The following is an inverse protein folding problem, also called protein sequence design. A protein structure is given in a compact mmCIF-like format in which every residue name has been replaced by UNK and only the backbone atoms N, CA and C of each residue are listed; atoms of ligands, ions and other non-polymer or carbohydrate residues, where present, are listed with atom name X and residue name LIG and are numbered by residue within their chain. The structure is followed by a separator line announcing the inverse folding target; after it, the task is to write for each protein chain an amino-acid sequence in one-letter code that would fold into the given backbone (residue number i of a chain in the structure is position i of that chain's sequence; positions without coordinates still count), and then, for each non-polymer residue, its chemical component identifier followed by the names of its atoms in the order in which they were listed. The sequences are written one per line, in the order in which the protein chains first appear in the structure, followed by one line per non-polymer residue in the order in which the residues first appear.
data_IF_159392857986
#
_entry.id   IF_159392857986
#
_cell.length_a   1.000
_cell.length_b   1.000
_cell.length_c   1.000
_cell.angle_alpha   90.00
_cell.angle_beta   90.00
_cell.angle_gamma   90.00
#
_symmetry.space_group_name_H-M   'P 1'
#
loop_
_entity.id
_entity.type
_entity.pdbx_description
1 polymer ?
#
# COMPACT_ATOMS: atom_id res chain seq x y z
N UNK A 1 -0.41 12.19 4.32
CA UNK A 1 0.77 11.21 4.02
C UNK A 1 1.04 10.38 2.43
N UNK A 2 -0.08 9.46 2.35
CA UNK A 2 -0.86 8.53 1.86
C UNK A 2 -0.35 9.22 0.36
N UNK A 3 -1.28 10.53 -0.26
CA UNK A 3 -1.37 11.02 -1.45
C UNK A 3 -0.29 11.74 -1.87
N UNK A 4 0.64 12.15 -1.32
CA UNK A 4 2.02 12.77 -1.52
C UNK A 4 2.69 11.71 -2.20
N UNK A 5 2.52 10.65 -1.46
CA UNK A 5 3.61 9.17 -2.11
C UNK A 5 2.96 8.62 -3.12
N UNK A 6 1.38 9.01 -3.39
CA UNK A 6 0.62 7.82 -3.96
C UNK A 6 1.04 9.22 -5.20
N UNK A 7 0.76 10.38 -5.57
CA UNK A 7 1.07 11.30 -6.74
C UNK A 7 2.34 10.73 -7.01
N UNK A 8 3.31 11.12 -6.20
CA UNK A 8 5.09 11.08 -6.91
C UNK A 8 5.01 9.32 -7.69
N UNK A 9 4.35 8.61 -6.79
CA UNK A 9 3.93 7.17 -7.48
C UNK A 9 3.16 6.88 -8.71
N UNK A 10 2.51 7.63 -8.75
CA UNK A 10 1.55 7.57 -9.99
C UNK A 10 2.81 8.24 -11.09
N UNK A 11 3.11 8.92 -10.92
CA UNK A 11 4.27 10.03 -11.91
C UNK A 11 5.51 8.91 -12.46
N UNK A 12 5.83 8.51 -11.35
CA UNK A 12 7.14 7.28 -11.72
C UNK A 12 6.49 6.26 -12.57
N UNK A 13 5.18 5.84 -11.91
CA UNK A 13 4.87 4.47 -13.43
C UNK A 13 5.20 4.74 -14.25
N UNK A 14 4.29 5.95 -14.50
CA UNK A 14 3.87 6.13 -15.72
C UNK A 14 5.23 6.49 -16.83
N UNK A 15 6.84 6.74 -16.10
CA UNK A 15 7.79 7.10 -16.87
C UNK A 15 8.51 5.65 -17.53
N UNK A 16 9.16 5.29 -18.32
CA UNK A 16 9.76 4.24 -18.78
C UNK A 16 10.60 3.30 -18.44
N UNK A 17 11.28 4.09 -16.98
CA UNK A 17 11.60 2.85 -16.49
C UNK A 17 11.37 2.17 -15.54
N UNK A 18 9.76 2.73 -14.98
CA UNK A 18 9.25 1.87 -14.60
C UNK A 18 7.97 0.72 -15.18
N UNK A 19 7.51 1.58 -16.11
CA UNK A 19 6.46 0.60 -17.06
C UNK A 19 7.12 -0.18 -18.54
N UNK A 20 8.61 -0.14 -18.33
CA UNK A 20 9.42 -0.32 -19.45
C UNK A 20 9.71 -1.92 -19.37
N UNK A 21 10.75 -2.54 -20.36
CA UNK A 21 11.43 -3.66 -20.11
C UNK A 21 12.28 -3.12 -18.87
N UNK A 22 11.87 -4.72 -17.71
CA UNK A 22 13.12 -5.10 -16.50
C UNK A 22 14.14 -6.21 -16.96
N UNK A 23 15.14 -5.61 -16.70
CA UNK A 23 16.38 -6.75 -16.86
C UNK A 23 16.08 -7.88 -15.65
N UNK A 24 15.08 -7.34 -14.79
CA UNK A 24 15.01 -8.67 -13.79
C UNK A 24 13.53 -8.31 -13.71
N UNK A 25 12.62 -9.15 -13.90
CA UNK A 25 10.84 -9.09 -13.55
C UNK A 25 10.55 -9.00 -12.00
N UNK A 26 9.78 -7.73 -11.59
CA UNK A 26 9.41 -7.41 -10.66
C UNK A 26 8.96 -8.09 -9.60
N UNK A 27 7.99 -8.75 -10.98
CA UNK A 27 7.03 -10.20 -10.90
C UNK A 27 6.76 -11.15 -11.57
N UNK A 28 6.25 -12.80 -12.02
CA UNK A 28 6.18 -12.90 -12.90
C UNK A 28 4.75 -13.15 -13.55
N UNK A 29 5.28 -12.52 -15.00
CA UNK A 29 4.13 -12.29 -16.11
C UNK A 29 4.03 -10.44 -15.70
N UNK A 30 4.56 -9.68 -15.36
CA UNK A 30 4.74 -8.30 -15.88
C UNK A 30 4.63 -7.93 -17.36
N UNK A 31 3.53 -7.13 -17.35
CA UNK A 31 2.86 -6.34 -18.50
C UNK A 31 3.26 -5.25 -18.58
N UNK A 32 4.20 -4.90 -20.04
CA UNK A 32 5.55 -3.79 -20.06
C UNK A 32 4.15 -2.71 -20.76
N UNK A 33 4.18 -1.15 -20.70
CA UNK A 33 3.45 0.26 -21.31
C UNK A 33 2.36 -0.02 -20.84
N UNK A 34 1.72 -0.70 -19.83
CA UNK A 34 0.30 -0.36 -19.22
C UNK A 34 0.41 0.85 -18.40
N UNK A 35 -0.94 1.39 -18.05
CA UNK A 35 -1.45 2.20 -17.25
C UNK A 35 -1.10 2.01 -15.72
N UNK A 36 -0.62 3.13 -15.05
CA UNK A 36 -0.40 2.52 -13.74
C UNK A 36 -1.49 2.09 -12.83
N UNK A 37 -2.80 2.45 -13.11
CA UNK A 37 -3.64 1.58 -12.28
C UNK A 37 -3.22 -0.27 -12.83
N UNK A 38 -3.38 -0.88 -14.10
CA UNK A 38 -3.37 -1.96 -14.77
C UNK A 38 -2.15 -2.37 -14.24
N UNK A 39 -1.07 -1.56 -14.11
CA UNK A 39 0.25 -2.00 -13.46
C UNK A 39 -0.45 -3.17 -11.58
N UNK A 40 -1.35 -1.84 -11.42
CA UNK A 40 -1.69 -2.52 -10.12
C UNK A 40 -2.65 -3.75 -9.88
N UNK A 41 -3.28 -4.14 -11.09
CA UNK A 41 -4.40 -5.06 -11.62
C UNK A 41 -3.46 -6.24 -11.62
N UNK A 42 -2.39 -6.33 -12.45
CA UNK A 42 -1.65 -6.96 -13.08
C UNK A 42 -0.89 -7.94 -11.78
N UNK A 43 -0.56 -7.33 -10.86
CA UNK A 43 0.48 -7.45 -9.64
C UNK A 43 -0.31 -9.36 -9.07
N UNK A 44 0.52 -10.05 -9.01
CA UNK A 44 0.04 -11.37 -8.28
C UNK A 44 -0.81 -11.39 -7.15
N UNK A 45 -2.05 -12.24 -6.87
CA UNK A 45 -2.72 -11.86 -5.32
C UNK A 45 -1.86 -11.94 -4.26
N UNK A 46 -0.60 -13.30 -4.06
CA UNK A 46 -0.15 -13.32 -3.18
C UNK A 46 0.87 -11.64 -3.08
N UNK A 47 1.82 -10.93 -3.97
CA UNK A 47 1.90 -9.81 -3.59
C UNK A 47 1.15 -8.62 -3.30
N UNK A 48 0.07 -8.60 -3.48
CA UNK A 48 -0.90 -7.48 -3.25
C UNK A 48 -1.31 -7.88 -1.52
N UNK A 49 -1.22 -9.24 -1.20
CA UNK A 49 -1.24 -9.25 0.59
C UNK A 49 -0.70 -8.88 1.22
N UNK A 50 1.02 -9.39 0.39
CA UNK A 50 2.34 -8.94 1.18
C UNK A 50 2.33 -7.53 1.55
N UNK A 51 2.02 -6.92 0.32
CA UNK A 51 2.01 -5.34 0.46
C UNK A 51 0.99 -4.67 1.52
N UNK A 52 -0.20 -5.21 1.62
CA UNK A 52 -1.57 -5.27 2.44
C UNK A 52 -0.83 -5.02 3.73
N UNK A 53 -0.56 -6.30 3.87
CA UNK A 53 -0.48 -7.14 5.71
C UNK A 53 0.78 -5.80 5.77
N UNK A 54 2.07 -6.04 5.13
CA UNK A 54 3.07 -5.01 5.97
C UNK A 54 2.89 -3.50 6.11
N UNK A 55 1.68 -2.82 4.97
CA UNK A 55 1.25 -1.44 5.29
C UNK A 55 0.26 -2.03 6.92
N UNK A 56 -0.22 -2.99 6.88
CA UNK A 56 -0.94 -3.02 8.39
C UNK A 56 -0.23 -3.46 9.30
N UNK A 57 1.24 -4.09 9.12
CA UNK A 57 2.23 -4.00 10.50
C UNK A 57 2.50 -2.97 10.62
N UNK A 58 3.00 -2.05 9.68
CA UNK A 58 3.72 -0.76 9.90
C UNK A 58 2.44 0.73 10.38
N UNK A 59 1.30 0.18 10.07
CA UNK A 59 0.21 1.08 11.27
C UNK A 59 0.11 0.75 12.27
N UNK A 60 -0.08 -0.64 12.42
CA UNK A 60 0.06 -1.01 14.10
C UNK A 60 1.00 -0.51 14.86
N UNK A 61 2.18 -0.45 14.30
CA UNK A 61 3.67 -0.06 15.18
C UNK A 61 3.34 1.40 14.90
N UNK A 62 2.76 2.17 14.17
CA UNK A 62 2.66 3.82 14.22
C UNK A 62 1.76 3.94 15.45
N UNK A 63 0.43 2.90 15.79
CA UNK A 63 -0.22 2.83 17.07
C UNK A 63 0.09 2.55 18.34
N UNK A 64 1.78 1.98 18.11
CA UNK A 64 2.61 1.81 19.60
C UNK A 64 2.63 0.11 19.96
N UNK A 65 2.45 -0.15 19.16
CA UNK A 65 2.33 -1.81 19.23
C UNK A 65 3.60 -2.10 19.45
N UNK A 66 4.15 -2.69 20.38
CA UNK A 66 5.71 -3.53 20.66
C UNK A 66 6.02 -2.16 21.47
N UNK A 67 5.48 -0.92 21.98
CA UNK A 67 6.15 -0.06 22.59
C UNK A 67 5.49 0.43 24.35
N UNK A 68 6.60 0.50 25.34
CA UNK A 68 5.75 0.85 26.46
C UNK A 68 5.17 1.97 26.98
N UNK A 69 4.51 2.65 27.38
CA UNK A 69 3.56 3.81 27.53
C UNK A 69 4.63 5.18 27.79
N UNK A 70 5.77 4.28 28.12
CA UNK A 70 6.65 5.68 28.83
C UNK A 70 7.28 6.23 27.75
N UNK A 71 7.39 5.34 26.30
CA UNK A 71 8.08 5.60 24.98
C UNK A 71 7.29 6.11 23.93
N UNK A 72 6.07 6.04 23.92
CA UNK A 72 5.05 6.22 23.37
C UNK A 72 3.69 6.79 23.47
N UNK A 73 3.04 8.28 23.94
CA UNK A 73 2.33 8.46 24.13
C UNK A 73 1.14 8.29 22.81
N UNK A 74 -0.11 7.25 22.80
CA UNK A 74 -0.84 7.60 21.49
C UNK A 74 -1.60 8.78 21.23
N UNK A 75 -2.00 9.31 20.05
CA UNK A 75 -2.72 10.63 20.06
C UNK A 75 -3.44 10.91 20.35
N UNK A 76 -4.87 9.77 21.12
CA UNK A 76 -5.78 10.70 21.95
C UNK A 76 -5.48 10.55 23.01
N UNK A 77 -4.46 10.23 23.58
CA UNK A 77 -4.16 10.14 25.35
C UNK A 77 -3.08 11.47 25.34
N UNK A 78 -2.95 12.56 24.66
CA UNK A 78 -1.99 13.59 24.40
C UNK A 78 -0.91 13.55 23.61
N UNK A 79 -0.59 12.46 22.87
CA UNK A 79 0.36 12.33 22.06
C UNK A 79 0.09 13.56 20.74
N UNK A 80 1.76 13.55 19.81
CA UNK A 80 1.34 14.58 18.90
C UNK A 80 0.70 13.44 17.71
N UNK A 81 -0.02 14.35 17.37
CA UNK A 81 -0.89 13.71 15.89
C UNK A 81 0.28 13.58 14.66
N UNK A 82 0.08 12.25 14.15
CA UNK A 82 1.05 12.29 12.96
C UNK A 82 2.18 11.89 13.21
N UNK A 83 3.16 11.71 14.83
CA UNK A 83 4.17 11.56 15.03
C UNK A 83 4.49 9.64 14.83
N UNK A 84 5.29 9.12 14.21
CA UNK A 84 5.86 8.37 13.69
C UNK A 84 6.88 7.48 14.80
N UNK A 85 6.53 6.47 15.80
CA UNK A 85 7.47 6.03 17.01
C UNK A 85 8.74 5.34 16.01
N UNK A 86 10.18 5.19 16.50
CA UNK A 86 10.73 4.79 16.09
C UNK A 86 10.86 3.40 16.49
N UNK A 87 11.29 2.58 14.93
CA UNK A 87 11.08 0.83 14.63
C UNK A 87 12.35 0.35 15.13
N UNK A 88 13.87 1.27 15.54
CA UNK A 88 14.94 0.44 14.92
C UNK A 88 15.05 -0.22 16.47
N UNK A 89 15.31 -1.18 16.26
CA UNK A 89 15.48 -2.35 17.31
C UNK A 89 14.50 -3.11 17.50
N UNK A 90 13.03 -2.78 17.00
CA UNK A 90 12.08 -3.26 17.29
C UNK A 90 12.05 -4.73 17.16
N UNK A 91 10.84 -5.62 17.31
CA UNK A 91 10.69 -7.18 17.16
C UNK A 91 11.60 -7.51 16.56
N UNK A 92 12.29 -7.93 18.11
CA UNK A 92 13.78 -8.92 18.68
C UNK A 92 14.79 -8.24 17.93
N UNK A 93 15.11 -7.17 17.48
CA UNK A 93 16.21 -6.28 16.88
C UNK A 93 16.11 -6.79 15.38
N UNK A 94 15.22 -7.20 14.83
CA UNK A 94 15.23 -7.63 13.53
C UNK A 94 14.93 -6.35 12.30
N UNK A 95 14.57 -5.17 12.60
CA UNK A 95 14.50 -4.07 11.45
C UNK A 95 15.29 -3.12 12.35
N UNK A 96 16.52 -2.75 11.45
CA UNK A 96 17.67 -2.28 11.86
C UNK A 96 17.55 -0.74 11.68
N UNK A 97 16.45 -0.37 11.19
CA UNK A 97 16.00 1.51 10.27
C UNK A 97 15.20 1.90 10.31
N UNK A 98 15.10 3.18 10.86
CA UNK A 98 13.59 4.09 11.22
C UNK A 98 12.79 4.05 9.79
N UNK A 99 11.26 4.20 9.71
CA UNK A 99 11.01 4.66 8.48
C UNK A 99 10.79 5.67 8.17
N UNK A 100 11.08 6.92 8.53
CA UNK A 100 11.44 8.24 8.56
C UNK A 100 12.45 8.81 8.15
N UNK A 101 13.52 8.29 8.71
CA UNK A 101 15.37 8.40 8.78
C UNK A 101 16.03 7.27 8.59
N UNK A 102 15.95 6.74 7.93
CA UNK A 102 17.14 5.47 7.72
C UNK A 102 18.09 5.36 8.23
N UNK A 103 18.68 6.09 7.73
CA UNK A 103 19.83 6.39 7.88
C UNK A 103 20.37 7.87 8.72
N UNK A 104 19.81 8.01 9.41
CA UNK A 104 20.23 9.40 10.27
C UNK A 104 20.55 10.20 9.77
N UNK A 105 20.48 10.72 8.51
CA UNK A 105 21.11 12.02 8.07
C UNK A 105 20.28 13.06 7.58
N UNK A 106 19.24 13.01 8.61
CA UNK A 106 18.20 14.81 8.33
C UNK A 106 18.45 15.65 9.70
N UNK A 107 18.92 16.05 9.29
CA UNK A 107 19.41 17.58 10.44
C UNK A 107 18.37 17.66 11.68
N UNK A 108 18.89 18.09 12.62
CA UNK A 108 18.21 18.40 13.77
C UNK A 108 17.52 19.93 13.10
N UNK A 109 16.14 19.55 13.69
CA UNK A 109 15.47 20.90 13.21
C UNK A 109 14.94 21.60 14.47
N UNK A 110 15.09 22.82 14.58
CA UNK A 110 14.55 23.57 15.75
C UNK A 110 12.95 23.63 15.83
N UNK A 111 11.98 24.11 16.91
CA UNK A 111 10.91 23.66 17.22
C UNK A 111 10.00 24.46 16.27
N UNK A 112 10.58 25.83 16.01
CA UNK A 112 10.10 26.72 15.16
C UNK A 112 9.64 26.46 13.69
N UNK A 113 11.08 25.68 13.04
CA UNK A 113 11.40 24.56 11.66
C UNK A 113 10.22 23.52 11.82
N UNK A 114 10.15 22.88 12.90
CA UNK A 114 9.25 21.78 13.04
C UNK A 114 7.90 22.45 12.69
N UNK A 115 7.19 23.32 13.64
CA UNK A 115 6.29 23.75 13.29
C UNK A 115 6.02 24.58 12.16
N UNK A 116 6.92 24.93 11.17
CA UNK A 116 6.65 25.38 9.77
C UNK A 116 6.69 24.01 8.82
N UNK A 117 7.66 23.13 9.06
CA UNK A 117 7.26 21.66 8.20
C UNK A 117 6.26 20.78 8.48
N UNK A 118 5.43 20.79 9.36
CA UNK A 118 4.43 20.62 9.90
C UNK A 118 3.12 21.11 8.67
N UNK A 119 3.20 22.41 9.27
CA UNK A 119 2.57 23.15 8.21
C UNK A 119 2.19 22.65 6.38
N UNK A 120 3.49 23.23 6.35
CA UNK A 120 4.10 22.63 4.80
C UNK A 120 3.94 21.50 4.57
N UNK A 121 3.87 20.71 5.56
CA UNK A 121 3.44 18.92 5.38
C UNK A 121 1.76 18.78 5.13
N UNK A 122 1.39 19.65 5.87
CA UNK A 122 -0.16 19.46 5.35
C UNK A 122 -1.06 20.30 4.21
N UNK A 123 -0.33 21.66 4.20
CA UNK A 123 -0.69 22.18 2.81
C UNK A 123 -0.27 21.25 1.82
N UNK A 124 0.72 20.78 1.37
CA UNK A 124 1.02 19.91 0.03
C UNK A 124 0.42 18.89 0.61
N UNK A 125 -0.05 18.20 1.98
CA UNK A 125 -1.21 16.70 1.80
C UNK A 125 -2.15 16.98 0.90
N UNK A 126 -2.81 18.38 1.41
CA UNK A 126 -4.31 18.78 0.87
C UNK A 126 -3.73 18.84 -0.79
N UNK A 127 -3.16 19.41 -1.35
CA UNK A 127 -3.06 19.36 -2.70
C UNK A 127 -2.39 18.19 -3.44
N UNK A 128 -2.05 17.69 -2.91
CA UNK A 128 -1.72 15.89 -3.00
C UNK A 128 -2.55 15.43 -3.34
N UNK A 129 -3.92 15.82 -2.49
CA UNK A 129 -5.09 14.41 -2.31
C UNK A 129 -5.69 15.29 -3.68
N UNK A 130 -5.78 16.74 -4.22
CA UNK A 130 -6.86 17.08 -5.07
C UNK A 130 -6.03 16.56 -5.94
N UNK A 131 -4.95 16.46 -6.30
CA UNK A 131 -3.99 16.08 -7.48
C UNK A 131 -4.36 14.83 -7.83
N UNK A 132 -4.03 13.66 -7.08
CA UNK A 132 -4.47 12.19 -6.97
C UNK A 132 -5.86 12.40 -7.48
N UNK A 133 -6.93 12.84 -7.29
CA UNK A 133 -8.21 13.00 -7.16
C UNK A 133 -8.28 13.42 -9.28
N UNK A 134 -8.11 14.15 -9.10
CA UNK A 134 -7.68 14.74 -10.85
C UNK A 134 -6.94 13.65 -11.69
N UNK A 135 -6.01 13.05 -10.89
CA UNK A 135 -5.47 12.00 -12.28
C UNK A 135 -6.26 10.90 -12.30
N UNK A 136 -6.76 10.42 -11.30
CA UNK A 136 -7.89 9.21 -11.51
C UNK A 136 -8.94 9.08 -11.84
N UNK A 137 -9.60 10.91 -12.02
CA UNK A 137 -10.70 11.17 -12.98
C UNK A 137 -10.22 11.16 -14.59
N UNK A 138 -9.56 11.80 -14.17
CA UNK A 138 -8.78 11.61 -15.91
C UNK A 138 -8.52 10.47 -16.45
N UNK A 139 -7.70 9.59 -15.64
CA UNK A 139 -7.54 8.33 -15.94
C UNK A 139 -8.98 7.49 -16.83
N UNK A 140 -10.40 7.94 -15.81
CA UNK A 140 -11.57 7.44 -16.08
C UNK A 140 -11.97 8.00 -17.26
N UNK A 141 -11.24 8.95 -17.94
CA UNK A 141 -11.81 9.47 -19.04
C UNK A 141 -12.52 10.60 -18.56
N UNK A 142 -12.70 11.18 -17.54
CA UNK A 142 -13.47 12.40 -17.19
C UNK A 142 -12.75 13.89 -17.79
N UNK A 143 -12.98 15.03 -17.89
CA UNK A 143 -12.34 16.46 -18.17
C UNK A 143 -11.92 16.58 -17.22
N UNK A 144 -10.58 16.91 -17.25
CA UNK A 144 -9.51 17.69 -16.41
C UNK A 144 -9.05 18.83 -17.17
N UNK A 145 -8.91 19.51 -17.40
CA UNK A 145 -8.53 20.30 -18.47
C UNK A 145 -7.15 20.93 -18.79
N UNK A 146 -6.18 21.11 -17.68
CA UNK A 146 -4.86 20.68 -17.85
C UNK A 146 -4.26 19.51 -18.22
N UNK A 147 -4.85 18.17 -17.52
CA UNK A 147 -4.25 16.59 -17.94
C UNK A 147 -4.98 16.16 -19.20
N UNK A 148 -6.17 17.32 -19.95
CA UNK A 148 -6.66 16.63 -21.49
C UNK A 148 -5.40 16.70 -22.11
N UNK A 149 -4.86 17.74 -22.13
CA UNK A 149 -4.42 18.70 -23.35
C UNK A 149 -2.33 17.36 -23.17
N UNK A 150 -2.39 16.83 -22.12
CA UNK A 150 -1.41 15.60 -22.06
C UNK A 150 -1.39 14.52 -22.93
N UNK A 151 -0.74 14.57 -24.09
CA UNK A 151 -1.25 13.35 -25.39
C UNK A 151 -0.16 11.85 -24.62
N UNK A 152 -0.93 11.33 -24.90
CA UNK A 152 -1.09 9.37 -24.26
C UNK A 152 -1.30 9.52 -22.81
N UNK A 153 -2.31 10.29 -22.07
CA UNK A 153 -2.19 10.16 -21.08
C UNK A 153 -3.19 8.91 -20.39
N UNK A 154 -2.55 7.97 -19.34
CA UNK A 154 -3.26 6.89 -19.16
C UNK A 154 -4.33 6.71 -18.92
N UNK A 155 -5.21 5.86 -19.85
CA UNK A 155 -6.91 5.50 -19.35
C UNK A 155 -6.88 4.17 -19.09
N UNK A 156 -7.80 4.26 -17.81
CA UNK A 156 -8.06 3.24 -17.10
C UNK A 156 -9.34 2.60 -17.23
N UNK A 157 -10.37 1.33 -17.38
CA UNK A 157 -11.68 1.55 -17.68
C UNK A 157 -11.77 0.47 -16.44
N UNK A 158 -11.23 -0.44 -15.71
CA UNK A 158 -11.31 -0.87 -14.29
C UNK A 158 -11.74 -0.30 -13.12
N UNK A 159 -11.97 -0.70 -11.90
CA UNK A 159 -12.81 -0.26 -10.52
C UNK A 159 -11.17 0.03 -9.61
N UNK A 160 -10.40 1.25 -9.60
CA UNK A 160 -9.63 1.86 -9.05
C UNK A 160 -10.01 1.44 -7.35
N UNK A 161 -10.95 1.80 -6.62
CA UNK A 161 -11.06 0.94 -5.41
C UNK A 161 -11.32 -0.36 -4.98
N UNK A 162 -11.25 -1.27 -6.10
CA UNK A 162 -11.13 -2.87 -5.64
C UNK A 162 -9.87 -3.43 -5.55
N UNK A 163 -9.37 -3.84 -4.31
CA UNK A 163 -7.82 -4.34 -4.29
C UNK A 163 -8.30 -5.47 -4.84
N UNK A 164 -8.89 -6.53 -5.17
CA UNK A 164 -8.52 -7.64 -5.61
C UNK A 164 -9.63 -7.83 -6.81
N UNK A 165 -9.15 -7.63 -8.21
CA UNK A 165 -10.18 -7.26 -8.72
C UNK A 165 -10.97 -8.61 -9.31
N UNK A 166 -10.31 -10.04 -9.00
CA UNK A 166 -11.08 -10.95 -9.66
C UNK A 166 -10.83 -13.00 -9.33
N UNK A 167 -9.89 -12.77 -8.14
CA UNK A 167 -9.14 -13.85 -7.93
C UNK A 167 -8.94 -14.38 -6.35
N UNK A 168 -9.54 -14.66 -5.58
CA UNK A 168 -9.36 -15.80 -4.19
C UNK A 168 -9.76 -17.06 -4.69
N UNK A 169 -9.17 -17.85 -5.63
CA UNK A 169 -9.46 -19.48 -5.76
C UNK A 169 -8.42 -20.18 -5.48
N UNK A 170 -7.71 -19.42 -4.48
CA UNK A 170 -6.52 -20.10 -3.78
C UNK A 170 -7.60 -20.22 -1.97
N UNK A 171 -8.60 -19.67 -1.96
CA UNK A 171 -9.11 -20.07 -0.70
C UNK A 171 -9.68 -21.40 -1.28
N UNK A 172 -10.78 -21.34 -1.96
CA UNK A 172 -11.68 -22.23 -2.03
C UNK A 172 -10.69 -23.85 -2.75
N UNK A 173 -9.69 -23.34 -2.96
CA UNK A 173 -8.46 -24.74 -3.66
C UNK A 173 -8.58 -25.52 -2.54
N UNK A 174 -8.34 -24.89 -1.22
CA UNK A 174 -7.86 -25.21 -0.25
C UNK A 174 -9.05 -26.07 0.62
N UNK A 175 -10.16 -25.29 1.02
CA UNK A 175 -11.57 -25.81 1.12
C UNK A 175 -11.85 -27.18 0.11
N UNK A 176 -11.77 -27.04 -0.80
CA UNK A 176 -12.24 -28.24 -1.71
C UNK A 176 -11.23 -29.60 -1.53
N UNK A 177 -10.33 -29.10 -1.28
CA UNK A 177 -9.08 -30.13 -1.04
C UNK A 177 -8.89 -30.91 0.17
N UNK A 178 -9.54 -30.17 1.30
CA UNK A 178 -9.91 -30.54 2.43
C UNK A 178 -11.15 -31.48 2.50
N UNK A 179 -12.23 -30.99 2.25
CA UNK A 179 -13.21 -31.53 1.34
C UNK A 179 -13.47 -33.04 0.53
N UNK A 180 -12.45 -32.78 -0.82
CA UNK A 180 -12.25 -34.43 -1.62
C UNK A 180 -11.25 -35.12 -0.30
N UNK A 181 -10.37 -34.67 0.51
CA UNK A 181 -9.73 -35.40 1.40
C UNK A 181 -10.45 -36.30 2.92
N UNK A 182 -11.81 -35.56 3.22
CA UNK A 182 -12.88 -36.10 3.79
C UNK A 182 -13.42 -37.15 2.87
N UNK A 183 -12.88 -38.39 3.04
CA UNK A 183 -13.56 -39.25 2.26
C UNK A 183 -15.39 -39.64 2.84
N UNK A 184 -16.11 -40.19 2.28
CA UNK A 184 -17.71 -40.17 2.66
C UNK A 184 -18.11 -40.44 3.96
N UNK A 185 -18.99 -39.53 4.73
CA UNK A 185 -18.97 -39.68 5.85
C UNK A 185 -19.41 -41.54 6.06
N UNK A 186 -18.92 -42.25 7.13
CA UNK A 186 -19.58 -43.72 7.67
C UNK A 186 -20.88 -43.40 8.03
N UNK A 187 -21.87 -43.95 6.75
CA UNK A 187 -23.15 -44.22 7.32
C UNK A 187 -23.12 -45.19 8.25
N UNK A 188 -23.15 -44.65 9.31
CA UNK A 188 -23.48 -45.33 10.76
C UNK A 188 -24.81 -45.91 10.93
N UNK A 189 -25.69 -46.19 9.80
CA UNK A 189 -26.93 -47.12 9.49
C UNK A 189 -26.13 -48.30 9.20
N UNK A 190 -25.08 -48.35 8.46
CA UNK A 190 -24.64 -50.06 8.17
C UNK A 190 -23.97 -50.80 9.06
N UNK A 191 -24.15 -50.25 10.43
CA UNK A 191 -24.00 -51.10 11.66
C UNK A 191 -24.58 -51.62 12.90
N UNK A 192 -25.92 -51.31 11.92
CA UNK A 192 -26.91 -52.76 12.94
C UNK A 192 -26.87 -53.35 12.12
N UNK A 193 -26.54 -54.70 12.03
CA UNK A 193 -26.99 -55.56 11.75
C UNK A 193 -26.39 -57.12 12.55
#
# INVERSE_FOLDING_TARGET
RVAMAAFLGFCAQCTDAVKGPHPILPYKGFVENVSPQEQWDNIPGFGKFQILVLIGMLESYGEGAGMDESEYVHYTKGGKPGFYPSIKGKAFGQIPVDLFDPFGILPGMTDEEKVRGLKAEVNNGRAAMLAIFALLSASKGLVVPPLNSIPGFPLYDGNVMVPFSNDFSWISGTARRVAESSGPAIDLRALDM
#
